data_IF_459455410815
#
_entry.id   IF_459455410815
#
_cell.length_a   1.000
_cell.length_b   1.000
_cell.length_c   1.000
_cell.angle_alpha   90.00
_cell.angle_beta   90.00
_cell.angle_gamma   90.00
#
_symmetry.space_group_name_H-M   'P 1'
#
loop_
_entity.id
_entity.type
_entity.pdbx_description
1 polymer ?
#
# COMPACT_ATOMS: atom_id res chain seq x y z
N UNK A 1 -20.84 -17.14 -16.65
CA UNK A 1 -19.71 -17.84 -16.09
C UNK A 1 -18.80 -17.63 -15.65
N UNK A 2 -18.79 -16.37 -14.76
CA UNK A 2 -17.07 -15.91 -14.58
C UNK A 2 -16.53 -16.66 -13.70
N UNK A 3 -15.95 -17.87 -13.97
CA UNK A 3 -14.91 -18.77 -13.02
C UNK A 3 -13.50 -17.75 -13.20
N UNK A 4 -13.74 -16.98 -11.66
CA UNK A 4 -12.11 -16.01 -11.53
C UNK A 4 -11.17 -17.22 -11.42
N UNK A 5 -10.72 -17.09 -12.30
CA UNK A 5 -9.16 -17.34 -12.57
C UNK A 5 -8.34 -17.15 -11.30
N UNK A 6 -8.21 -17.50 -10.45
CA UNK A 6 -7.51 -17.09 -9.32
C UNK A 6 -5.89 -17.70 -9.73
N UNK A 7 -4.81 -16.59 -10.34
CA UNK A 7 -3.42 -17.23 -10.61
C UNK A 7 -2.98 -17.50 -8.97
N UNK A 8 -2.58 -19.25 -9.32
CA UNK A 8 -2.40 -20.27 -8.32
C UNK A 8 -0.76 -19.47 -7.64
N UNK A 9 -0.25 -18.90 -8.26
CA UNK A 9 0.93 -17.82 -7.78
C UNK A 9 0.62 -16.82 -6.97
N UNK A 10 -0.14 -15.85 -7.53
CA UNK A 10 -0.40 -14.73 -6.56
C UNK A 10 -0.86 -14.56 -5.26
N UNK A 11 -0.57 -13.83 -4.43
CA UNK A 11 -0.06 -14.24 -2.89
C UNK A 11 1.18 -15.65 -1.89
N UNK A 12 1.39 -16.37 -3.04
CA UNK A 12 2.13 -18.20 -2.60
C UNK A 12 3.25 -17.61 -1.95
N UNK A 13 4.05 -17.68 -0.90
CA UNK A 13 5.08 -17.44 -0.18
C UNK A 13 6.29 -18.82 -0.38
N UNK A 14 7.08 -18.74 -0.74
CA UNK A 14 8.24 -19.77 -1.05
C UNK A 14 8.47 -19.98 0.08
N UNK A 15 9.11 -18.89 0.78
CA UNK A 15 9.81 -18.84 1.54
C UNK A 15 8.73 -19.03 3.28
N UNK A 16 7.78 -19.64 3.44
CA UNK A 16 6.74 -20.16 4.09
C UNK A 16 7.46 -20.16 5.50
N UNK A 17 8.86 -20.26 6.01
CA UNK A 17 9.65 -19.94 7.52
C UNK A 17 9.60 -18.28 7.63
N UNK A 18 9.31 -17.39 6.54
CA UNK A 18 9.69 -16.27 6.32
C UNK A 18 8.27 -15.77 6.23
N UNK A 19 7.04 -16.17 6.71
CA UNK A 19 5.68 -15.50 6.58
C UNK A 19 5.46 -15.00 7.79
N UNK A 20 4.60 -13.72 8.09
CA UNK A 20 4.48 -12.95 8.99
C UNK A 20 2.97 -13.43 9.66
N UNK A 21 2.49 -13.54 10.52
CA UNK A 21 1.28 -13.95 10.79
C UNK A 21 0.24 -12.73 10.07
N UNK A 22 -0.78 -12.98 9.92
CA UNK A 22 -2.23 -11.81 9.18
C UNK A 22 -2.17 -10.96 10.08
N UNK A 23 -2.39 -11.22 11.66
CA UNK A 23 -2.69 -9.83 12.30
C UNK A 23 -1.37 -9.20 12.28
N UNK A 24 0.25 -9.76 13.00
CA UNK A 24 1.12 -8.33 12.37
C UNK A 24 1.10 -8.35 11.14
N UNK A 25 0.38 -8.20 9.72
CA UNK A 25 1.07 -8.02 8.77
C UNK A 25 -0.23 -6.61 8.48
N UNK A 26 -1.54 -6.83 9.42
CA UNK A 26 -2.11 -6.00 8.95
C UNK A 26 -1.68 -5.00 9.77
N UNK A 27 -0.95 -4.77 11.19
CA UNK A 27 -0.77 -3.72 12.27
C UNK A 27 0.62 -3.51 11.30
N UNK A 28 1.04 -3.97 11.32
CA UNK A 28 2.53 -3.18 9.50
C UNK A 28 1.79 -2.42 8.88
N UNK A 29 1.06 -3.10 8.43
CA UNK A 29 -0.10 -1.79 7.18
C UNK A 29 -0.38 -0.52 7.87
N UNK A 30 -0.78 -0.99 9.02
CA UNK A 30 -1.72 0.29 9.69
C UNK A 30 -0.92 1.72 10.08
N UNK A 31 0.83 1.13 10.92
CA UNK A 31 1.62 1.58 10.94
C UNK A 31 2.45 2.55 10.24
N UNK A 32 2.39 2.24 8.94
CA UNK A 32 3.18 2.97 7.56
C UNK A 32 1.90 3.71 6.75
N UNK A 33 2.88 5.17 6.31
CA UNK A 33 1.82 6.37 5.71
C UNK A 33 2.34 5.81 3.84
N UNK A 34 3.40 4.96 3.58
CA UNK A 34 3.68 5.16 2.05
C UNK A 34 3.31 3.84 1.15
N UNK A 35 3.09 3.61 0.53
CA UNK A 35 3.17 2.28 -0.47
C UNK A 35 3.53 2.52 -1.91
N UNK A 36 4.32 1.50 -2.75
CA UNK A 36 4.00 1.22 -3.98
C UNK A 36 3.21 0.81 -4.22
N UNK A 37 2.54 0.97 -5.41
CA UNK A 37 1.56 1.11 -6.36
C UNK A 37 2.07 0.67 -7.43
N UNK A 38 2.03 -0.79 -7.95
CA UNK A 38 1.98 -1.42 -8.59
C UNK A 38 0.91 -1.45 -10.03
N UNK A 39 0.59 -0.75 -10.94
CA UNK A 39 -0.48 -1.10 -12.25
C UNK A 39 -0.07 -1.43 -13.47
N UNK A 40 -1.02 -2.23 -14.38
CA UNK A 40 -0.61 -2.05 -15.92
C UNK A 40 -1.46 -1.21 -16.91
N UNK A 41 -1.01 -0.52 -17.79
CA UNK A 41 -1.48 -0.04 -19.07
C UNK A 41 -2.58 -1.51 -19.75
N UNK A 42 -2.74 -0.87 -20.75
CA UNK A 42 -3.43 -1.91 -21.52
C UNK A 42 -2.79 -2.62 -22.47
N UNK A 43 -1.49 -1.91 -22.46
CA UNK A 43 -0.30 -3.24 -23.32
C UNK A 43 0.14 -4.04 -22.58
N UNK A 44 0.11 -4.02 -20.90
CA UNK A 44 1.00 -4.74 -20.18
C UNK A 44 2.00 -4.41 -19.37
N UNK A 45 2.07 -3.15 -19.95
CA UNK A 45 3.60 -2.35 -19.33
C UNK A 45 3.40 -2.63 -17.84
N UNK A 46 3.92 -3.24 -16.55
CA UNK A 46 3.54 -2.33 -15.32
C UNK A 46 4.28 -0.65 -15.30
N UNK A 47 3.45 -0.27 -14.46
CA UNK A 47 4.02 1.40 -13.83
C UNK A 47 3.46 0.91 -12.61
N UNK A 48 4.70 1.80 -11.64
CA UNK A 48 5.30 1.93 -10.11
C UNK A 48 5.14 3.01 -9.75
N UNK A 49 4.43 3.70 -8.61
CA UNK A 49 4.52 4.87 -7.90
C UNK A 49 4.15 4.54 -6.70
N UNK A 50 5.24 5.71 -5.94
CA UNK A 50 4.68 6.02 -4.27
C UNK A 50 3.64 6.42 -3.81
N UNK A 51 2.71 6.57 -3.03
CA UNK A 51 2.13 7.11 -2.64
C UNK A 51 1.29 7.23 -1.42
N UNK A 52 0.73 7.90 -0.78
CA UNK A 52 0.59 8.06 0.56
C UNK A 52 -0.28 7.12 1.03
N UNK A 53 -1.01 6.50 2.06
CA UNK A 53 -1.93 5.36 1.90
C UNK A 53 -2.62 5.34 3.86
N UNK A 54 -3.57 5.22 4.04
CA UNK A 54 -4.46 4.94 4.87
C UNK A 54 -5.11 3.58 4.72
N UNK A 55 -4.73 2.56 5.59
CA UNK A 55 -5.51 1.05 5.91
C UNK A 55 -6.26 1.22 6.89
N UNK A 56 -7.39 0.49 6.95
CA UNK A 56 -8.42 0.43 7.51
C UNK A 56 -9.16 -0.53 7.73
N UNK A 57 -10.00 -1.13 8.84
CA UNK A 57 -10.33 -2.81 8.73
C UNK A 57 -11.55 -3.11 7.63
N UNK A 58 -11.58 -4.32 7.13
CA UNK A 58 -11.99 -4.68 6.21
C UNK A 58 -11.85 -4.90 5.06
N UNK A 59 -10.49 -4.88 5.30
CA UNK A 59 -9.35 -5.06 3.90
C UNK A 59 -9.85 -3.68 2.88
N UNK A 60 -9.94 -2.46 3.53
CA UNK A 60 -9.68 -1.30 2.77
C UNK A 60 -8.78 -0.77 2.79
N UNK A 61 -8.23 -0.29 2.07
CA UNK A 61 -6.78 0.55 1.80
C UNK A 61 -7.31 2.08 0.82
N UNK A 62 -6.97 3.50 1.19
CA UNK A 62 -7.14 4.63 0.51
C UNK A 62 -6.18 5.15 0.43
N UNK A 63 -6.08 5.63 -0.95
CA UNK A 63 -4.67 6.14 -1.45
C UNK A 63 -5.23 7.53 -2.64
N UNK A 64 -4.50 8.76 -2.55
CA UNK A 64 -4.79 10.10 -2.76
C UNK A 64 -3.70 10.18 -4.16
N UNK A 65 -4.13 11.18 -5.35
CA UNK A 65 -3.72 11.91 -6.05
C UNK A 65 -4.12 13.17 -6.01
N UNK A 66 -3.28 13.82 -6.76
CA UNK A 66 -3.61 15.49 -7.13
C UNK A 66 -4.85 15.21 -8.47
N UNK A 67 -5.14 16.64 -9.03
CA UNK A 67 -6.00 16.42 -9.82
C UNK A 67 -5.74 16.25 -11.22
N UNK A 68 -4.47 15.62 -11.51
CA UNK A 68 -4.25 15.73 -12.66
C UNK A 68 -4.11 14.47 -13.24
N UNK A 69 -4.50 13.54 -14.69
CA UNK A 69 -4.47 13.00 -15.30
C UNK A 69 -3.15 12.12 -15.67
N UNK A 70 -2.55 11.62 -14.65
CA UNK A 70 -1.37 11.16 -14.55
C UNK A 70 -1.51 9.54 -15.25
N UNK A 71 -0.51 9.33 -15.40
CA UNK A 71 -0.10 7.56 -15.41
C UNK A 71 -0.64 6.30 -14.92
N UNK A 72 -1.12 7.09 -13.37
CA UNK A 72 -1.84 5.82 -12.80
C UNK A 72 -3.32 5.93 -12.63
N UNK A 73 -3.75 7.06 -12.77
CA UNK A 73 -4.74 7.38 -13.46
C UNK A 73 -5.69 6.74 -14.30
N UNK A 74 -4.91 6.82 -15.52
CA UNK A 74 -5.07 6.20 -16.37
C UNK A 74 -4.60 4.90 -16.96
N UNK A 75 -3.94 4.26 -16.06
CA UNK A 75 -4.08 3.12 -15.93
C UNK A 75 -5.38 2.55 -15.27
N UNK A 76 -5.44 2.88 -13.83
CA UNK A 76 -7.06 2.07 -13.19
C UNK A 76 -7.76 2.04 -13.98
N UNK A 77 -8.40 2.89 -15.13
CA UNK A 77 -9.58 2.89 -15.81
C UNK A 77 -9.41 2.08 -16.82
N UNK A 78 -8.06 1.67 -17.19
CA UNK A 78 -7.98 0.62 -18.24
C UNK A 78 -8.08 -0.79 -17.49
N UNK A 79 -7.61 -0.93 -16.57
CA UNK A 79 -7.20 -1.93 -15.43
C UNK A 79 -7.45 -1.74 -13.83
N UNK A 80 -8.45 -2.16 -13.23
CA UNK A 80 -8.79 -1.53 -11.99
C UNK A 80 -7.76 -2.49 -10.74
N UNK A 81 -7.14 -3.76 -11.39
CA UNK A 81 -6.51 -4.87 -10.36
C UNK A 81 -4.67 -3.97 -10.27
N UNK A 82 -4.67 -3.92 -8.92
CA UNK A 82 -3.19 -3.48 -8.21
C UNK A 82 -2.55 -4.28 -7.52
N UNK A 83 -1.74 -4.29 -7.36
CA UNK A 83 -0.27 -4.34 -6.12
C UNK A 83 0.15 -3.75 -5.97
N UNK A 84 0.49 -4.05 -4.43
CA UNK A 84 0.63 -2.91 -3.23
C UNK A 84 1.69 -3.70 -2.40
N UNK A 85 2.74 -2.40 -2.22
CA UNK A 85 3.99 -3.44 -1.97
C UNK A 85 4.19 -2.09 -0.67
N UNK A 86 4.81 -2.50 0.43
CA UNK A 86 4.97 -1.64 1.49
C UNK A 86 5.90 -2.23 2.30
N UNK A 87 7.33 -1.76 2.38
CA UNK A 87 8.31 -2.38 3.30
C UNK A 87 8.97 -1.44 4.59
N UNK A 88 9.31 -1.77 5.38
CA UNK A 88 10.34 -0.63 6.29
C UNK A 88 12.02 -0.69 5.73
N UNK A 89 12.58 0.11 6.56
CA UNK A 89 13.86 0.19 5.97
C UNK A 89 14.90 -1.02 6.23
N UNK A 90 15.89 -1.77 5.60
CA UNK A 90 16.42 -3.01 5.69
C UNK A 90 17.67 -2.52 6.82
N UNK A 91 17.95 -3.35 7.39
CA UNK A 91 18.98 -3.60 8.44
C UNK A 91 20.09 -4.88 7.91
N UNK A 92 20.87 -4.24 7.15
CA UNK A 92 22.40 -5.54 7.38
C UNK A 92 23.05 -5.84 8.34
N UNK A 93 22.47 -7.59 8.92
CA UNK A 93 23.20 -8.18 9.70
C UNK A 93 24.46 -9.01 8.44
N UNK A 94 25.77 -8.62 8.82
CA UNK A 94 27.35 -9.02 8.17
C UNK A 94 27.29 -10.68 8.68
N UNK A 95 27.53 -11.46 7.69
CA UNK A 95 27.90 -12.57 7.95
C UNK A 95 29.19 -12.82 8.03
N UNK A 96 29.71 -13.90 8.53
CA UNK A 96 31.09 -14.27 8.19
C UNK A 96 31.27 -16.02 7.69
N UNK A 97 32.20 -16.83 6.80
CA UNK A 97 33.16 -15.69 6.47
C UNK A 97 33.30 -14.80 5.37
N UNK A 98 32.27 -14.47 4.64
CA UNK A 98 32.30 -14.18 3.56
C UNK A 98 30.77 -13.21 3.69
N UNK A 99 31.33 -12.18 2.56
CA UNK A 99 29.53 -11.21 2.26
C UNK A 99 28.40 -12.04 2.31
N UNK A 100 28.55 -12.95 0.99
CA UNK A 100 27.65 -14.12 0.83
C UNK A 100 26.69 -14.55 1.91
N UNK A 101 27.21 -14.31 2.68
CA UNK A 101 26.83 -15.10 4.59
C UNK A 101 25.72 -14.04 5.05
N UNK A 102 25.72 -13.11 4.46
CA UNK A 102 24.97 -11.87 5.17
C UNK A 102 23.75 -11.83 5.03
N UNK A 103 22.70 -11.40 6.10
CA UNK A 103 21.36 -11.16 5.57
C UNK A 103 21.29 -9.62 5.86
N UNK A 104 19.39 -9.35 5.43
CA UNK A 104 18.89 -8.58 5.20
C UNK A 104 18.14 -8.53 6.36
N UNK A 105 17.63 -7.73 7.14
CA UNK A 105 16.60 -7.56 8.19
C UNK A 105 15.59 -6.51 7.55
N UNK A 106 14.40 -7.42 7.31
CA UNK A 106 13.03 -5.99 7.34
C UNK A 106 11.61 -6.58 7.18
N UNK A 107 11.08 -6.09 7.47
CA UNK A 107 9.52 -6.54 7.12
C UNK A 107 8.89 -5.63 5.30
N UNK A 108 8.44 -6.69 5.34
CA UNK A 108 7.27 -5.91 4.06
C UNK A 108 5.98 -6.75 3.80
N UNK A 109 5.09 -5.97 3.46
CA UNK A 109 4.13 -6.50 3.52
C UNK A 109 3.59 -6.53 1.38
N UNK A 110 2.47 -7.73 1.15
CA UNK A 110 2.57 -7.39 -0.51
C UNK A 110 0.90 -7.73 -0.27
N UNK A 111 0.19 -7.00 -1.22
CA UNK A 111 -1.01 -7.19 -1.08
C UNK A 111 -1.73 -6.89 -2.57
N UNK A 112 -2.95 -7.60 -2.83
CA UNK A 112 -3.36 -7.73 -4.37
C UNK A 112 -4.98 -7.25 -4.11
N UNK A 113 -5.47 -6.44 -5.04
CA UNK A 113 -6.64 -5.64 -4.85
C UNK A 113 -7.32 -4.79 -5.88
N UNK A 114 -8.40 -4.43 -5.82
CA UNK A 114 -9.26 -3.93 -7.13
C UNK A 114 -9.30 -2.40 -6.37
N UNK A 115 -9.25 -1.28 -7.27
CA UNK A 115 -8.73 0.21 -6.98
C UNK A 115 -10.80 0.58 -8.05
N UNK A 116 -10.77 1.56 -7.14
CA UNK A 116 -11.78 2.36 -7.59
C UNK A 116 -11.85 3.95 -7.11
N UNK A 117 -12.36 5.22 -8.36
CA UNK A 117 -12.38 6.42 -7.81
C UNK A 117 -13.20 6.57 -6.41
N UNK A 118 -13.30 7.20 -5.41
CA UNK A 118 -14.44 7.48 -4.67
C UNK A 118 -15.13 9.11 -5.37
N UNK A 119 -16.11 8.60 -5.86
CA UNK A 119 -16.89 9.80 -6.21
C UNK A 119 -18.13 9.88 -5.78
N UNK A 120 -18.58 9.38 -4.57
CA UNK A 120 -19.77 9.29 -3.73
C UNK A 120 -20.12 10.50 -3.27
N UNK A 121 -21.45 10.86 -3.09
CA UNK A 121 -22.01 12.26 -2.38
C UNK A 121 -21.05 13.10 -1.41
N UNK A 122 -20.86 11.95 -0.61
CA UNK A 122 -20.08 12.07 0.74
C UNK A 122 -18.56 11.95 0.16
N UNK A 123 -17.64 12.04 -0.90
CA UNK A 123 -16.38 11.97 -1.20
C UNK A 123 -15.70 12.87 -0.19
N UNK A 124 -16.39 14.19 -0.27
CA UNK A 124 -15.07 15.51 0.60
C UNK A 124 -15.49 15.26 1.76
N UNK A 125 -16.04 14.28 2.18
CA UNK A 125 -16.01 13.94 4.05
C UNK A 125 -14.78 12.47 4.16
N UNK A 126 -14.90 11.97 2.90
CA UNK A 126 -14.07 10.45 2.98
C UNK A 126 -12.92 10.86 3.03
N UNK A 127 -12.54 12.49 1.77
CA UNK A 127 -11.19 12.71 1.83
C UNK A 127 -10.99 13.42 2.74
N UNK A 128 -11.43 14.44 3.87
CA UNK A 128 -11.38 15.03 4.68
C UNK A 128 -10.89 13.82 6.07
N UNK A 129 -11.60 12.67 6.27
CA UNK A 129 -11.19 11.72 7.16
C UNK A 129 -9.53 11.07 6.51
N UNK A 130 -9.77 11.05 5.04
CA UNK A 130 -8.20 10.58 4.81
C UNK A 130 -7.06 10.56 5.16
N UNK A 131 -6.92 12.53 5.40
CA UNK A 131 -6.69 13.58 5.78
C UNK A 131 -5.92 13.01 7.39
N UNK A 132 -7.16 13.38 7.74
CA UNK A 132 -7.23 13.33 9.33
C UNK A 132 -6.40 11.72 9.77
N UNK A 133 -6.54 10.59 8.89
CA UNK A 133 -5.98 9.43 9.40
C UNK A 133 -4.51 9.32 9.46
N UNK A 134 -4.35 10.36 7.98
CA UNK A 134 -3.03 10.48 7.52
C UNK A 134 -2.26 11.11 8.56
N UNK A 135 -2.25 12.40 8.93
CA UNK A 135 -1.65 13.32 10.05
C UNK A 135 -1.93 12.53 11.28
N UNK A 136 -2.69 12.12 12.11
CA UNK A 136 -2.47 11.18 13.14
C UNK A 136 -1.56 10.18 12.98
N UNK A 137 -1.12 8.90 11.92
CA UNK A 137 -0.67 8.42 11.73
C UNK A 137 1.13 8.82 11.50
N UNK A 138 1.17 10.20 10.63
CA UNK A 138 2.24 11.19 10.97
C UNK A 138 2.71 11.47 12.45
N UNK A 139 1.69 11.33 13.14
CA UNK A 139 1.69 12.18 14.24
C UNK A 139 2.07 14.49 14.01
N UNK A 140 1.43 14.28 13.52
CA UNK A 140 0.65 15.69 12.82
C UNK A 140 -0.28 16.34 13.25
N UNK A 141 0.14 17.06 14.20
CA UNK A 141 -1.15 17.57 14.94
C UNK A 141 -1.91 19.16 14.05
N UNK A 142 -3.24 19.14 13.52
CA UNK A 142 -4.30 19.64 13.05
C UNK A 142 -3.37 21.54 13.34
N UNK A 143 -3.32 21.65 14.34
CA UNK A 143 -2.59 23.17 15.04
C UNK A 143 -1.46 23.55 15.14
N UNK A 144 -0.74 22.47 14.59
CA UNK A 144 0.69 22.86 13.59
C UNK A 144 0.55 23.64 12.22
N UNK A 145 -0.89 23.69 11.86
CA UNK A 145 -0.95 24.47 10.54
C UNK A 145 -1.76 26.20 11.00
N UNK A 146 -1.25 27.07 10.07
CA UNK A 146 -1.64 28.75 10.49
C UNK A 146 -3.08 28.46 9.73
N UNK A 147 -3.45 27.46 9.19
CA UNK A 147 -4.87 27.65 8.63
C UNK A 147 -5.42 26.16 8.51
N UNK A 148 -5.85 25.57 9.32
CA UNK A 148 -6.44 24.43 10.21
C UNK A 148 -7.68 23.82 8.86
N UNK A 149 -7.73 22.77 8.79
CA UNK A 149 -8.51 21.53 7.61
C UNK A 149 -8.32 21.71 6.19
N UNK A 150 -9.38 21.59 5.64
CA UNK A 150 -9.03 21.18 4.05
C UNK A 150 -9.39 21.77 3.16
N UNK A 151 -8.77 22.88 2.97
CA UNK A 151 -9.62 23.95 1.77
C UNK A 151 -9.44 23.72 0.22
N UNK A 152 -9.15 22.18 -0.13
CA UNK A 152 -8.51 22.36 -1.61
C UNK A 152 -9.22 21.05 -1.84
N UNK A 153 -10.11 20.06 -1.07
CA UNK A 153 -10.64 18.84 -1.59
C UNK A 153 -11.39 18.77 -3.06
N UNK A 154 -11.12 19.60 -3.60
CA UNK A 154 -11.43 19.43 -5.22
C UNK A 154 -10.50 19.27 -5.68
N UNK A 155 -9.01 19.66 -5.43
CA UNK A 155 -8.18 18.97 -6.40
C UNK A 155 -7.13 17.74 -6.03
N UNK A 156 -8.10 16.90 -4.83
CA UNK A 156 -7.80 15.67 -4.49
C UNK A 156 -8.35 14.44 -5.55
N UNK A 157 -8.43 13.83 -6.04
CA UNK A 157 -8.58 12.49 -5.88
C UNK A 157 -8.24 11.43 -5.53
N UNK A 158 -9.44 10.74 -4.40
CA UNK A 158 -9.41 9.77 -3.72
C UNK A 158 -10.04 8.40 -4.62
N UNK A 159 -8.93 7.19 -3.77
CA UNK A 159 -9.23 6.00 -4.75
C UNK A 159 -9.15 5.39 -3.05
N UNK A 160 -10.34 4.24 -3.45
CA UNK A 160 -10.60 3.02 -2.76
C UNK A 160 -9.88 1.75 -3.03
N UNK A 161 -9.10 0.92 -2.57
CA UNK A 161 -8.38 -0.03 -2.81
C UNK A 161 -9.17 -1.36 -1.97
N UNK A 162 -10.03 -2.23 -2.49
CA UNK A 162 -10.69 -3.59 -1.66
C UNK A 162 -9.10 -4.31 -2.10
N UNK A 163 -9.08 -4.53 -1.14
CA UNK A 163 -7.48 -5.60 -0.50
C UNK A 163 -8.58 -7.22 -0.48
N UNK A 164 -7.73 -8.74 -2.11
CA UNK A 164 -8.26 -9.55 -1.84
C UNK A 164 -7.34 -10.39 -1.16
N UNK A 165 -6.10 -10.38 -1.48
CA UNK A 165 -4.77 -10.85 -0.65
C UNK A 165 -3.96 -9.83 -0.08
N UNK A 166 -3.89 -10.43 1.03
CA UNK A 166 -2.57 -10.06 1.81
C UNK A 166 -1.98 -10.62 1.96
N UNK A 167 -0.28 -10.94 1.94
CA UNK A 167 0.60 -11.38 2.95
C UNK A 167 2.01 -10.50 3.09
N UNK A 168 2.63 -10.89 4.31
CA UNK A 168 3.25 -10.01 5.15
C UNK A 168 4.89 -11.13 4.98
N UNK A 169 5.89 -10.65 4.87
CA UNK A 169 7.44 -11.17 4.75
C UNK A 169 8.10 -10.43 6.12
N UNK A 170 8.34 -11.21 6.57
CA UNK A 170 9.57 -11.13 7.87
C UNK A 170 10.89 -11.58 7.88
N UNK A 171 12.18 -10.90 7.64
CA UNK A 171 13.29 -11.71 7.87
C UNK A 171 14.32 -11.30 8.74
N UNK A 172 14.27 -12.16 9.97
CA UNK A 172 15.10 -11.80 11.43
C UNK A 172 16.16 -11.74 11.35
N UNK A 173 17.11 -11.76 10.29
CA UNK A 173 18.20 -12.01 10.03
C UNK A 173 19.03 -13.24 10.28
N UNK A 174 20.17 -13.35 10.30
CA UNK A 174 21.37 -14.89 10.77
C UNK A 174 20.32 -15.70 11.78
N UNK A 175 20.10 -16.67 12.11
CA UNK A 175 20.08 -17.61 13.13
C UNK A 175 21.14 -17.61 13.55
N UNK A 176 21.63 -17.72 14.78
CA UNK A 176 22.72 -18.54 15.54
C UNK A 176 22.40 -19.76 15.90
#
# INVERSE_FOLDING_TARGET
MNTSETNPIRGHMVRGDRQMPDHETRAFLRERAVAHVGTSDALGWPYVVALMYVYEEGNLLYLHTGPHQGHFLANIRGNSRVCIHVDEPVTLQRGQPSPCNSALVYKSAVAYGVVRVVEEADADEKKAWFFDRLLERLKEPMSAYERPGYPMLDRIILFEVSLEIITGKLNLGLHH
#
